data_IF_493051865907
#
_entry.id   IF_493051865907
#
_cell.length_a   1.000
_cell.length_b   1.000
_cell.length_c   1.000
_cell.angle_alpha   90.00
_cell.angle_beta   90.00
_cell.angle_gamma   90.00
#
_symmetry.space_group_name_H-M   'P 1'
#
loop_
_entity.id
_entity.type
_entity.pdbx_description
1 polymer ?
#
# COMPACT_ATOMS: atom_id res chain seq x y z
N UNK A 1 -4.30 -12.34 24.20
CA UNK A 1 -3.59 -11.90 23.25
C UNK A 1 -3.88 -10.13 23.21
N UNK A 2 -2.74 -9.31 23.18
CA UNK A 2 -3.04 -8.29 22.50
C UNK A 2 -3.89 -8.25 21.13
N UNK A 3 -4.64 -6.93 20.57
CA UNK A 3 -4.90 -6.72 19.26
C UNK A 3 -4.96 -5.56 19.15
N UNK A 4 -4.68 -5.23 18.24
CA UNK A 4 -5.23 -3.84 17.07
C UNK A 4 -6.27 -3.35 16.99
N UNK A 5 -6.76 -2.39 17.13
CA UNK A 5 -7.98 -1.84 17.18
C UNK A 5 -8.31 -0.19 16.55
N UNK A 6 -8.38 0.02 15.34
CA UNK A 6 -8.81 0.73 14.38
C UNK A 6 -10.40 1.16 14.71
N UNK A 7 -10.76 2.56 15.40
CA UNK A 7 -11.52 3.00 15.86
C UNK A 7 -12.51 3.70 14.86
N UNK A 8 -13.43 3.98 14.14
CA UNK A 8 -14.21 4.94 12.71
C UNK A 8 -15.53 5.65 13.58
N UNK A 9 -15.19 6.42 13.74
CA UNK A 9 -17.14 7.66 14.21
C UNK A 9 -18.39 7.50 13.24
N UNK A 10 -18.90 7.09 13.35
CA UNK A 10 -20.39 7.48 12.29
C UNK A 10 -20.78 8.70 12.03
N UNK A 11 -20.16 10.35 12.64
CA UNK A 11 -19.91 11.09 12.36
C UNK A 11 -18.97 11.40 11.00
N UNK A 12 -18.14 10.91 10.85
CA UNK A 12 -17.01 10.92 9.81
C UNK A 12 -17.79 9.87 8.57
N UNK A 13 -18.37 8.48 8.81
CA UNK A 13 -19.01 8.31 7.86
C UNK A 13 -20.51 8.86 7.47
N UNK A 14 -21.08 9.77 7.99
CA UNK A 14 -22.22 10.58 7.51
C UNK A 14 -21.70 11.86 6.48
N UNK A 15 -20.20 11.96 6.72
CA UNK A 15 -20.08 13.66 6.31
C UNK A 15 -19.22 13.04 4.92
N UNK A 16 -19.40 11.65 4.87
CA UNK A 16 -18.01 11.14 3.51
C UNK A 16 -19.05 9.75 3.22
N UNK A 17 -20.06 9.83 2.18
CA UNK A 17 -20.21 8.30 1.69
C UNK A 17 -19.74 7.46 1.21
N UNK A 18 -18.65 7.97 0.94
CA UNK A 18 -17.58 7.44 0.28
C UNK A 18 -16.70 6.25 1.53
N UNK A 19 -17.07 6.78 1.98
CA UNK A 19 -16.03 5.99 3.81
C UNK A 19 -16.45 5.07 4.29
N UNK A 20 -17.66 4.72 4.22
CA UNK A 20 -18.76 3.64 4.69
C UNK A 20 -18.43 2.70 3.66
N UNK A 21 -17.94 3.08 1.99
CA UNK A 21 -18.31 1.83 1.11
C UNK A 21 -16.61 1.20 1.33
N UNK A 22 -15.86 2.42 1.55
CA UNK A 22 -14.23 2.12 1.41
C UNK A 22 -13.92 1.09 2.92
N UNK A 23 -14.55 1.04 3.90
CA UNK A 23 -14.58 0.01 5.36
C UNK A 23 -14.96 -1.18 4.83
N UNK A 24 -15.94 -1.12 3.88
CA UNK A 24 -16.84 -2.06 3.57
C UNK A 24 -15.91 -3.02 2.75
N UNK A 25 -15.28 -2.54 1.93
CA UNK A 25 -14.44 -3.24 0.76
C UNK A 25 -13.28 -3.58 1.01
N UNK A 26 -12.34 -2.90 2.07
CA UNK A 26 -11.61 -3.16 2.76
C UNK A 26 -11.77 -4.31 3.40
N UNK A 27 -12.95 -4.33 4.46
CA UNK A 27 -13.13 -5.82 5.20
C UNK A 27 -13.14 -6.96 4.44
N UNK A 28 -13.68 -6.63 3.02
CA UNK A 28 -14.57 -7.77 2.15
C UNK A 28 -12.68 -8.56 1.87
N UNK A 29 -12.07 -7.18 1.45
CA UNK A 29 -10.37 -8.36 1.03
C UNK A 29 -9.91 -8.67 2.39
N UNK A 30 -10.23 -7.65 3.69
CA UNK A 30 -9.14 -8.69 4.81
C UNK A 30 -9.52 -10.34 4.49
N UNK A 31 -10.85 -10.29 5.03
CA UNK A 31 -12.27 -11.28 5.26
C UNK A 31 -11.15 -12.73 4.16
N UNK A 32 -11.24 -12.02 3.47
CA UNK A 32 -10.32 -13.30 2.10
C UNK A 32 -8.56 -14.09 2.34
N UNK A 33 -8.46 -12.96 3.03
CA UNK A 33 -6.64 -13.38 2.93
C UNK A 33 -6.24 -13.81 4.36
N UNK A 34 -5.27 -15.06 4.18
CA UNK A 34 -4.77 -15.64 5.12
C UNK A 34 -3.30 -16.25 4.95
N UNK A 35 -2.54 -15.45 5.37
CA UNK A 35 -1.20 -15.24 4.94
C UNK A 35 -0.43 -14.78 5.93
N UNK A 36 1.09 -15.54 6.31
CA UNK A 36 1.78 -15.18 7.37
C UNK A 36 2.83 -13.67 7.25
N UNK A 37 2.47 -13.15 5.93
CA UNK A 37 2.84 -11.65 5.86
C UNK A 37 2.17 -10.76 5.41
N UNK A 38 0.65 -11.28 5.81
CA UNK A 38 -0.34 -10.32 5.88
C UNK A 38 -0.67 -10.28 7.09
N UNK A 39 -1.38 -8.96 7.40
CA UNK A 39 -2.34 -8.96 8.93
C UNK A 39 -3.34 -9.99 9.39
N UNK A 40 -3.57 -10.38 9.97
CA UNK A 40 -4.51 -11.12 10.57
C UNK A 40 -5.89 -10.28 11.08
N UNK A 41 -6.90 -10.41 10.34
CA UNK A 41 -7.87 -9.84 10.26
C UNK A 41 -9.01 -11.13 11.55
N UNK A 42 -8.90 -10.15 12.63
CA UNK A 42 -9.80 -11.32 13.81
C UNK A 42 -11.63 -11.00 13.61
N UNK A 43 -12.23 -9.62 13.08
CA UNK A 43 -13.67 -9.03 12.88
C UNK A 43 -13.62 -7.52 13.43
N UNK A 44 -15.04 -7.31 12.98
CA UNK A 44 -15.91 -5.72 13.32
C UNK A 44 -16.65 -6.32 14.63
N UNK A 45 -17.02 -4.85 15.02
CA UNK A 45 -17.90 -4.79 15.61
C UNK A 45 -18.48 -2.92 15.67
N UNK A 46 -19.75 -3.02 15.73
CA UNK A 46 -20.75 -1.61 15.63
C UNK A 46 -21.20 -1.70 17.30
N UNK A 47 -20.46 -0.85 17.69
CA UNK A 47 -21.23 -0.41 19.11
C UNK A 47 -21.67 1.41 19.17
N UNK A 48 -22.31 1.63 19.34
CA UNK A 48 -23.40 2.78 19.27
C UNK A 48 -23.10 3.46 17.78
N UNK A 49 -22.01 4.78 18.21
CA UNK A 49 -21.86 5.59 16.87
C UNK A 49 -20.41 5.11 16.50
N UNK A 50 -20.01 3.85 16.62
CA UNK A 50 -18.61 3.39 16.22
C UNK A 50 -18.43 2.57 15.35
N UNK A 51 -17.56 2.21 14.85
CA UNK A 51 -16.77 0.87 14.47
C UNK A 51 -15.64 0.80 14.61
N UNK A 52 -15.41 -0.82 15.18
CA UNK A 52 -14.40 -1.02 15.99
C UNK A 52 -13.45 -2.67 14.72
N UNK A 53 -12.26 -2.01 14.37
CA UNK A 53 -11.89 -3.39 13.67
C UNK A 53 -10.91 -3.82 14.20
N UNK A 54 -10.79 -5.11 14.19
CA UNK A 54 -9.62 -6.35 14.92
C UNK A 54 -9.28 -6.90 14.38
N UNK A 55 -7.78 -6.46 14.46
CA UNK A 55 -6.40 -7.07 13.80
C UNK A 55 -5.50 -7.62 14.42
N UNK A 56 -4.60 -8.20 13.86
CA UNK A 56 -3.53 -8.73 14.48
C UNK A 56 -2.62 -7.62 14.95
N UNK A 57 -2.07 -7.41 16.39
CA UNK A 57 -1.27 -6.32 16.82
C UNK A 57 0.19 -6.85 16.36
N UNK A 58 0.85 -5.75 15.88
CA UNK A 58 2.33 -6.34 15.53
C UNK A 58 2.92 -5.46 15.98
N UNK A 59 3.88 -5.48 17.32
CA UNK A 59 4.90 -5.24 18.28
C UNK A 59 5.77 -4.81 18.00
N UNK A 60 6.40 -5.11 16.68
CA UNK A 60 7.59 -4.53 16.16
C UNK A 60 7.49 -3.33 15.49
N UNK A 61 6.67 -2.59 15.62
CA UNK A 61 6.03 -1.25 14.74
C UNK A 61 6.07 -1.41 13.10
N UNK A 62 6.36 -0.42 12.23
CA UNK A 62 6.76 -0.31 11.12
C UNK A 62 7.98 0.11 10.50
N UNK A 63 7.84 -0.70 9.56
CA UNK A 63 9.60 -0.50 8.68
C UNK A 63 9.77 1.26 8.71
N UNK A 64 9.44 1.92 8.74
CA UNK A 64 9.26 3.69 8.87
C UNK A 64 9.98 4.08 10.58
N UNK A 65 9.10 3.33 11.50
CA UNK A 65 9.88 3.30 12.66
C UNK A 65 11.32 2.60 13.22
N UNK A 66 11.72 1.59 12.10
CA UNK A 66 12.96 0.53 12.11
C UNK A 66 13.71 1.54 11.80
N UNK A 67 13.68 2.14 9.96
CA UNK A 67 14.31 2.99 9.03
C UNK A 67 15.08 4.48 9.78
N UNK A 68 14.03 5.00 11.00
CA UNK A 68 14.25 6.19 11.58
C UNK A 68 15.69 5.62 12.72
N UNK A 69 15.88 4.36 12.66
CA UNK A 69 17.55 4.28 13.41
C UNK A 69 18.53 3.66 12.19
N UNK A 70 18.27 4.26 10.61
CA UNK A 70 19.23 4.08 9.71
C UNK A 70 18.52 2.63 8.93
N UNK A 71 19.48 2.52 8.24
CA UNK A 71 19.49 1.41 7.12
C UNK A 71 19.53 0.23 7.59
N UNK A 72 19.36 -1.10 7.52
CA UNK A 72 18.93 -2.74 7.38
C UNK A 72 20.91 -2.65 6.96
N UNK A 73 21.85 -2.66 7.78
CA UNK A 73 23.12 -2.54 7.48
C UNK A 73 23.30 -4.48 6.98
N UNK A 74 22.66 -5.65 7.70
CA UNK A 74 23.15 -6.93 7.53
C UNK A 74 22.34 -6.94 6.67
N UNK A 75 22.72 -7.85 5.22
CA UNK A 75 22.31 -8.12 4.36
C UNK A 75 21.36 -9.59 4.27
N UNK A 76 21.89 -10.27 5.22
CA UNK A 76 21.07 -11.36 4.95
C UNK A 76 19.20 -10.91 5.93
N UNK A 77 19.66 -10.28 6.93
CA UNK A 77 18.43 -9.75 7.67
C UNK A 77 17.10 -8.51 5.83
N UNK A 78 18.41 -7.67 5.27
CA UNK A 78 17.62 -6.84 4.37
C UNK A 78 16.93 -8.20 3.23
N UNK A 79 17.62 -8.66 2.69
CA UNK A 79 17.21 -10.23 2.27
C UNK A 79 16.08 -10.95 2.58
N UNK A 80 16.03 -11.71 3.71
CA UNK A 80 14.86 -12.31 4.39
C UNK A 80 13.89 -11.04 4.25
N UNK A 81 13.76 -9.74 4.92
CA UNK A 81 12.79 -9.10 4.62
C UNK A 81 12.43 -8.72 3.35
N UNK A 82 13.04 -8.82 2.37
CA UNK A 82 12.76 -8.72 0.60
C UNK A 82 11.70 -10.36 0.14
N UNK A 83 12.18 -11.22 0.87
CA UNK A 83 11.80 -12.15 0.42
C UNK A 83 10.27 -12.39 0.92
N UNK A 84 10.61 -12.39 2.23
CA UNK A 84 9.33 -12.20 3.22
C UNK A 84 8.03 -11.39 2.01
N UNK A 85 8.26 -10.07 1.88
CA UNK A 85 7.56 -8.76 1.32
C UNK A 85 6.81 -9.79 -0.04
N UNK A 86 7.93 -10.35 -1.07
CA UNK A 86 7.82 -10.38 -2.32
C UNK A 86 6.68 -11.98 -2.13
N UNK A 87 6.81 -12.57 -1.01
CA UNK A 87 5.89 -13.56 -0.45
C UNK A 87 4.49 -13.28 -0.46
N UNK A 88 4.66 -12.37 0.06
CA UNK A 88 3.02 -11.66 1.22
C UNK A 88 2.29 -10.91 -0.34
N UNK A 89 3.60 -10.57 -1.11
CA UNK A 89 3.01 -9.99 -2.17
C UNK A 89 2.55 -11.06 -3.54
N UNK A 90 2.98 -11.75 -3.55
CA UNK A 90 2.82 -12.86 -4.75
C UNK A 90 1.41 -13.74 -4.08
N UNK A 91 1.13 -13.64 -2.99
CA UNK A 91 0.10 -14.01 -2.69
C UNK A 91 -1.02 -13.06 -2.65
N UNK A 92 -0.79 -11.87 -2.28
CA UNK A 92 -2.05 -10.94 -2.93
C UNK A 92 -2.31 -10.61 -4.00
N UNK A 93 -1.55 -10.86 -4.92
CA UNK A 93 -1.69 -11.24 -6.45
C UNK A 93 -2.17 -12.19 -7.04
N UNK A 94 -1.86 -13.51 -6.64
CA UNK A 94 -2.64 -14.50 -6.52
C UNK A 94 -4.37 -14.55 -6.01
N UNK A 95 -4.47 -14.12 -5.00
CA UNK A 95 -5.89 -13.64 -5.05
C UNK A 95 -6.17 -12.48 -5.91
N UNK A 96 -5.66 -12.04 -6.74
CA UNK A 96 -6.27 -11.11 -7.10
C UNK A 96 -6.65 -9.81 -6.80
N UNK A 97 -6.02 -9.24 -5.65
CA UNK A 97 -6.17 -8.17 -4.82
C UNK A 97 -4.26 -7.62 -5.19
N UNK A 98 -4.98 -6.37 -5.41
CA UNK A 98 -3.54 -5.46 -6.01
C UNK A 98 -3.80 -4.33 -4.41
N UNK A 99 -2.95 -4.21 -3.90
CA UNK A 99 -2.45 -2.95 -2.21
C UNK A 99 -2.88 -1.73 -2.66
N UNK A 100 -2.15 -1.38 -3.61
CA UNK A 100 -2.16 0.65 -4.39
C UNK A 100 -1.25 1.05 -3.27
N UNK A 101 -1.11 1.24 -1.79
CA UNK A 101 -0.36 2.02 -1.50
C UNK A 101 1.00 1.01 -0.33
N UNK A 102 1.67 0.50 -0.91
CA UNK A 102 2.72 -0.54 -0.74
C UNK A 102 3.86 0.85 -0.33
N UNK A 103 4.11 1.14 1.09
CA UNK A 103 5.29 2.14 1.56
C UNK A 103 5.45 1.03 3.50
N UNK A 104 6.76 1.94 3.64
CA UNK A 104 7.43 1.93 4.96
C UNK A 104 6.07 1.94 6.18
N UNK A 105 5.31 2.69 6.07
CA UNK A 105 4.21 2.50 6.69
C UNK A 105 3.41 1.58 6.89
N UNK A 106 3.01 1.10 5.95
CA UNK A 106 2.18 0.26 5.92
C UNK A 106 2.72 -1.48 5.67
N UNK A 107 4.10 -1.63 6.25
CA UNK A 107 4.46 -2.57 6.21
C UNK A 107 5.23 -2.80 7.99
N UNK A 108 4.31 -3.74 8.69
CA UNK A 108 4.80 -3.81 10.33
C UNK A 108 5.62 -4.80 10.30
N UNK A 109 5.76 -5.11 11.68
CA UNK A 109 6.77 -6.61 12.09
C UNK A 109 5.92 -6.72 13.44
N UNK A 110 5.63 -7.80 13.51
CA UNK A 110 5.02 -8.85 14.75
C UNK A 110 6.32 -8.87 15.77
N UNK A 111 6.11 -9.55 16.76
CA UNK A 111 6.71 -9.27 18.24
C UNK A 111 8.25 -10.54 17.70
N UNK A 112 8.22 -11.35 16.27
CA UNK A 112 9.32 -12.49 15.98
C UNK A 112 10.26 -11.61 14.82
N UNK A 113 9.49 -10.68 14.91
CA UNK A 113 10.40 -9.61 13.29
C UNK A 113 9.74 -9.99 11.66
N UNK A 114 8.91 -10.52 11.79
CA UNK A 114 8.23 -11.52 10.90
C UNK A 114 6.94 -9.87 9.72
N UNK A 115 7.83 -9.92 8.52
CA UNK A 115 6.80 -8.60 8.22
C UNK A 115 5.28 -9.27 7.93
N UNK A 116 4.61 -8.02 8.10
CA UNK A 116 3.31 -7.94 7.90
C UNK A 116 2.41 -6.68 6.75
N UNK A 117 1.95 -6.99 6.08
CA UNK A 117 1.55 -6.00 4.99
C UNK A 117 0.12 -5.86 5.48
N UNK A 118 -0.23 -4.30 6.11
CA UNK A 118 -1.10 -4.12 6.57
C UNK A 118 -2.04 -2.89 5.16
N UNK A 119 -3.16 -2.14 6.07
CA UNK A 119 -3.91 -0.95 5.80
C UNK A 119 -4.67 -1.41 4.27
N UNK A 120 -5.21 -2.19 3.79
CA UNK A 120 -6.54 -2.35 2.48
C UNK A 120 -6.97 -1.47 2.06
N UNK A 121 -7.34 -0.30 2.51
CA UNK A 121 -7.96 0.89 2.84
C UNK A 121 -7.96 1.56 0.92
N UNK A 122 -6.58 0.97 0.46
CA UNK A 122 -6.68 1.45 -1.28
C UNK A 122 -6.80 0.05 -1.86
N UNK A 123 -6.82 -0.72 -1.55
CA UNK A 123 -6.68 -2.59 -2.27
C UNK A 123 -7.85 -1.82 -2.92
N UNK A 124 -7.47 -2.95 -4.09
CA UNK A 124 -8.46 -3.41 -5.55
C UNK A 124 -8.62 -5.11 -5.85
N UNK A 125 -9.85 -5.32 -5.85
CA UNK A 125 -9.99 -6.88 -6.19
C UNK A 125 -10.26 -6.69 -7.66
N UNK A 126 -8.86 -7.90 -8.69
CA UNK A 126 -9.28 -7.38 -9.81
C UNK A 126 -10.34 -8.64 -9.92
N UNK A 127 -11.67 -8.25 -10.69
CA UNK A 127 -12.81 -9.25 -11.15
C UNK A 127 -11.44 -10.46 -12.19
N UNK A 128 -11.83 -11.48 -12.03
CA UNK A 128 -11.67 -12.59 -12.66
C UNK A 128 -12.70 -12.75 -13.90
N UNK A 129 -12.92 -11.48 -14.68
CA UNK A 129 -13.34 -11.24 -16.00
C UNK A 129 -12.36 -11.49 -17.17
N UNK A 130 -12.60 -12.91 -18.17
CA UNK A 130 -12.71 -13.13 -19.34
C UNK A 130 -11.44 -12.58 -20.12
N UNK A 131 -10.69 -13.12 -20.52
CA UNK A 131 -10.80 -12.91 -21.95
C UNK A 131 -11.76 -12.87 -22.99
N UNK A 132 -12.25 -11.63 -23.29
CA UNK A 132 -13.04 -11.46 -24.24
C UNK A 132 -13.70 -10.30 -23.87
N UNK A 133 -13.68 -8.99 -25.52
CA UNK A 133 -14.39 -8.08 -25.78
C UNK A 133 -14.04 -6.53 -24.96
N UNK A 134 -13.26 -5.36 -25.56
CA UNK A 134 -13.66 -4.42 -25.82
C UNK A 134 -15.64 -3.96 -24.89
N UNK A 135 -15.09 -3.91 -23.76
CA UNK A 135 -16.56 -2.35 -23.51
C UNK A 135 -15.74 -1.40 -22.22
N UNK A 136 -15.76 -0.36 -22.73
CA UNK A 136 -15.32 0.46 -21.75
C UNK A 136 -16.14 0.76 -20.68
N UNK A 137 -15.96 0.42 -19.32
CA UNK A 137 -16.33 0.70 -17.53
C UNK A 137 -15.60 1.57 -17.54
N UNK A 138 -16.35 2.72 -16.92
CA UNK A 138 -15.42 3.67 -15.92
C UNK A 138 -15.48 3.15 -14.83
N UNK A 139 -14.20 2.54 -13.99
CA UNK A 139 -14.50 2.57 -12.91
C UNK A 139 -14.33 3.12 -12.20
N UNK A 140 -14.93 3.56 -10.95
CA UNK A 140 -15.52 4.91 -10.19
C UNK A 140 -14.10 4.67 -9.43
N UNK A 141 -12.74 5.49 -9.66
CA UNK A 141 -11.70 5.35 -8.70
C UNK A 141 -12.25 6.66 -7.32
N UNK A 142 -12.56 6.31 -6.02
CA UNK A 142 -12.89 7.05 -4.85
C UNK A 142 -11.14 7.75 -4.86
N UNK A 143 -11.34 8.86 -4.23
CA UNK A 143 -10.84 9.83 -4.49
C UNK A 143 -10.32 10.53 -2.82
N UNK A 144 -8.88 10.35 -2.47
CA UNK A 144 -8.57 10.89 -1.49
C UNK A 144 -8.40 12.46 -2.16
N UNK A 145 -8.79 13.86 -0.92
CA UNK A 145 -8.63 14.56 -2.16
C UNK A 145 -6.80 15.62 -1.55
N UNK A 146 -6.25 15.77 -2.83
CA UNK A 146 -4.90 16.68 -2.77
C UNK A 146 -4.01 16.22 -4.16
N UNK A 147 -3.62 15.21 -4.45
CA UNK A 147 -3.16 15.34 -5.85
C UNK A 147 -3.99 15.06 -7.09
N UNK A 148 -4.04 15.41 -8.35
CA UNK A 148 -4.47 15.31 -9.16
C UNK A 148 -3.12 14.71 -10.32
N UNK A 149 -3.71 14.00 -11.26
CA UNK A 149 -2.35 13.12 -12.21
C UNK A 149 -2.62 14.67 -13.44
N UNK A 150 -2.21 14.44 -14.12
CA UNK A 150 -1.87 15.24 -15.54
C UNK A 150 -3.37 15.22 -16.58
N UNK A 151 -4.11 14.36 -16.46
CA UNK A 151 -5.44 14.44 -16.31
C UNK A 151 -6.38 14.91 -15.75
N UNK A 152 -5.95 15.88 -14.48
CA UNK A 152 -7.23 16.12 -13.24
C UNK A 152 -7.82 15.09 -12.43
N UNK A 153 -7.62 13.72 -12.76
CA UNK A 153 -7.47 12.40 -11.60
C UNK A 153 -7.07 12.47 -10.34
N UNK A 154 -7.94 12.64 -9.45
CA UNK A 154 -7.12 12.13 -8.27
C UNK A 154 -6.09 10.95 -8.15
N UNK A 155 -4.63 11.08 -7.34
CA UNK A 155 -3.84 9.85 -7.51
C UNK A 155 -4.30 9.61 -5.93
N UNK A 156 -4.29 7.83 -5.61
CA UNK A 156 -4.53 7.23 -4.65
C UNK A 156 -2.95 6.63 -4.39
N UNK A 157 -2.79 6.58 -3.15
CA UNK A 157 -0.83 6.59 -2.70
C UNK A 157 -0.17 7.64 -2.52
N UNK A 158 1.30 7.71 -1.92
CA UNK A 158 2.01 8.28 -1.51
C UNK A 158 2.88 8.65 -2.84
N UNK A 159 3.49 9.82 -3.13
CA UNK A 159 3.72 10.26 -4.66
C UNK A 159 5.08 9.31 -4.53
N UNK A 160 6.13 9.64 -3.23
CA UNK A 160 7.53 8.77 -3.44
C UNK A 160 7.34 7.28 -4.01
N UNK A 161 6.77 6.87 -3.53
CA UNK A 161 6.19 4.81 -3.93
C UNK A 161 5.42 5.11 -5.13
N UNK A 162 4.73 5.83 -5.70
CA UNK A 162 4.23 5.88 -7.35
C UNK A 162 5.06 5.29 -8.12
N UNK A 163 3.81 3.93 -8.83
CA UNK A 163 4.45 3.60 -10.18
C UNK A 163 4.41 4.65 -11.18
N UNK A 164 5.60 4.70 -12.62
CA UNK A 164 5.31 5.77 -13.71
C UNK A 164 3.91 5.84 -13.88
N UNK A 165 3.27 4.67 -14.82
CA UNK A 165 1.75 4.28 -15.03
C UNK A 165 0.78 5.15 -14.33
N UNK A 166 1.27 4.93 -12.74
CA UNK A 166 0.24 5.31 -12.18
C UNK A 166 0.30 7.23 -12.09
N UNK A 167 1.26 7.73 -11.93
CA UNK A 167 1.74 9.27 -11.96
C UNK A 167 1.07 9.61 -13.75
N UNK A 168 1.24 8.90 -14.23
CA UNK A 168 0.69 9.42 -16.00
C UNK A 168 -0.69 9.04 -16.08
N UNK A 169 -1.16 8.49 -15.32
CA UNK A 169 -2.74 7.47 -15.18
C UNK A 169 -2.94 7.05 -16.77
N UNK A 170 -1.80 6.06 -16.74
CA UNK A 170 -1.86 5.06 -17.73
C UNK A 170 -3.11 3.57 -17.32
N UNK A 171 -3.42 3.97 -18.36
CA UNK A 171 -4.47 2.28 -18.25
C UNK A 171 -4.39 1.38 -18.33
N UNK A 172 -3.19 1.37 -19.23
CA UNK A 172 -2.98 0.26 -20.30
C UNK A 172 -1.50 -0.56 -19.29
N UNK A 173 -1.91 -1.65 -19.26
CA UNK A 173 -0.63 -2.58 -18.41
C UNK A 173 -1.14 -3.80 -17.26
N UNK A 174 -0.60 -4.31 -16.74
CA UNK A 174 -0.45 -5.12 -15.26
C UNK A 174 -0.93 -4.24 -14.48
N UNK A 175 -2.38 -4.28 -13.71
CA UNK A 175 -2.81 -3.44 -12.52
C UNK A 175 -2.23 -3.77 -11.77
N UNK A 176 -1.20 -4.72 -11.79
CA UNK A 176 -0.63 -5.08 -9.99
C UNK A 176 1.28 -4.79 -10.16
N UNK A 177 1.41 -4.21 -11.36
CA UNK A 177 2.98 -3.82 -11.80
C UNK A 177 3.51 -2.76 -11.06
N UNK A 178 1.95 -1.40 -10.40
CA UNK A 178 2.54 -0.53 -9.53
C UNK A 178 2.87 -0.90 -8.30
N UNK A 179 2.60 -2.42 -7.52
CA UNK A 179 2.88 -2.53 -6.11
C UNK A 179 4.36 -3.39 -6.75
N UNK A 180 4.94 -3.73 -7.58
CA UNK A 180 6.07 -3.66 -7.77
C UNK A 180 7.00 -2.91 -7.86
N UNK A 181 6.76 -1.47 -8.20
CA UNK A 181 7.55 -0.77 -8.20
C UNK A 181 7.61 -0.07 -6.92
N UNK A 182 6.15 -0.18 -6.08
CA UNK A 182 6.23 0.18 -4.62
C UNK A 182 7.23 -0.72 -3.85
N UNK A 183 7.20 -1.92 -3.90
CA UNK A 183 7.60 -2.82 -3.49
C UNK A 183 9.17 -2.43 -3.46
N UNK A 184 9.91 -2.11 -4.75
CA UNK A 184 10.99 -1.95 -5.15
C UNK A 184 11.64 -1.11 -4.42
N UNK A 185 11.09 0.51 -4.35
CA UNK A 185 11.00 1.50 -3.69
C UNK A 185 11.59 1.35 -2.21
N UNK A 186 10.64 0.42 -1.45
CA UNK A 186 10.44 0.22 -0.15
C UNK A 186 12.14 -0.12 0.15
N UNK A 187 12.33 -1.48 -0.68
CA UNK A 187 13.92 -2.33 -0.90
C UNK A 187 14.86 -1.42 -0.64
N UNK A 188 14.38 -0.75 -1.37
CA UNK A 188 15.63 0.39 -1.83
C UNK A 188 15.78 1.53 -0.44
N UNK A 189 14.63 1.66 0.21
CA UNK A 189 14.85 2.34 1.37
C UNK A 189 15.65 1.92 2.61
N UNK A 190 15.05 0.51 2.70
CA UNK A 190 15.60 -0.21 3.37
C UNK A 190 17.35 -0.61 3.38
N UNK A 191 17.38 -0.44 2.14
CA UNK A 191 18.97 -0.53 1.72
C UNK A 191 19.86 0.61 2.12
N UNK A 192 19.45 2.00 2.17
CA UNK A 192 19.66 3.00 1.76
C UNK A 192 19.59 4.10 3.30
N UNK A 193 18.34 3.33 4.03
CA UNK A 193 18.30 4.11 4.71
C UNK A 193 17.91 5.92 4.60
N UNK A 194 17.51 6.08 3.69
CA UNK A 194 17.14 7.37 2.87
C UNK A 194 15.52 7.15 2.08
N UNK A 195 14.54 7.66 2.04
CA UNK A 195 13.43 7.77 1.32
C UNK A 195 13.70 8.07 -0.05
N UNK A 196 13.04 7.33 -1.12
CA UNK A 196 13.28 7.74 -2.08
C UNK A 196 13.02 8.82 -2.65
N UNK A 197 13.89 9.88 -3.63
CA UNK A 197 13.85 10.69 -4.26
C UNK A 197 14.02 12.28 -2.59
N UNK A 198 14.88 11.84 -2.02
CA UNK A 198 14.37 12.02 -0.72
C UNK A 198 15.49 13.68 -1.16
N UNK A 199 16.28 13.82 -2.19
CA UNK A 199 17.13 15.55 -2.55
C UNK A 199 15.62 16.27 -3.21
N UNK A 200 14.97 15.70 -3.60
CA UNK A 200 13.43 16.13 -4.17
C UNK A 200 12.78 17.18 -2.84
N UNK A 201 12.13 18.32 -3.16
CA UNK A 201 11.87 19.13 -1.81
C UNK A 201 10.19 19.00 -1.74
N UNK A 202 9.52 18.85 -3.21
CA UNK A 202 8.34 18.59 -3.00
C UNK A 202 7.81 17.36 -3.82
N UNK A 203 6.23 16.75 -3.75
CA UNK A 203 6.03 15.89 -4.42
C UNK A 203 6.09 15.95 -5.69
N UNK A 204 5.22 17.26 -6.48
CA UNK A 204 5.28 17.81 -7.54
C UNK A 204 6.21 17.42 -8.53
N UNK A 205 8.01 17.89 -7.82
CA UNK A 205 8.92 17.58 -8.41
C UNK A 205 9.26 16.04 -8.44
N UNK A 206 8.44 15.26 -7.59
CA UNK A 206 8.63 13.37 -7.43
C UNK A 206 8.08 13.41 -8.64
N UNK A 207 6.82 13.39 -8.47
CA UNK A 207 5.93 13.21 -9.92
C UNK A 207 6.14 13.26 -11.20
N UNK A 208 7.04 14.60 -11.55
CA UNK A 208 8.09 14.71 -12.50
C UNK A 208 8.91 13.95 -12.91
N UNK A 209 9.69 13.97 -12.07
CA UNK A 209 10.95 12.94 -12.22
C UNK A 209 10.59 11.36 -12.65
N UNK A 210 9.39 10.95 -11.66
CA UNK A 210 8.69 9.30 -11.99
C UNK A 210 8.15 9.84 -13.35
N UNK A 211 7.19 10.52 -13.73
CA UNK A 211 6.23 10.50 -15.01
C UNK A 211 7.03 11.11 -15.98
N UNK A 212 7.55 12.17 -15.87
CA UNK A 212 7.84 12.83 -17.30
C UNK A 212 9.70 12.71 -17.46
N UNK A 213 10.45 12.36 -16.57
CA UNK A 213 11.59 12.57 -16.95
C UNK A 213 12.40 10.59 -17.18
N UNK A 214 11.27 10.01 -16.47
CA UNK A 214 11.45 8.81 -16.69
C UNK A 214 12.43 7.88 -15.69
N UNK A 215 12.67 9.15 -14.34
CA UNK A 215 14.19 8.35 -13.78
C UNK A 215 13.45 7.39 -12.89
N UNK A 216 14.35 6.64 -12.22
CA UNK A 216 14.65 5.63 -11.17
C UNK A 216 15.03 6.53 -10.08
N UNK A 217 14.62 6.23 -8.42
CA UNK A 217 15.34 6.42 -7.64
C UNK A 217 16.85 6.06 -7.61
N UNK A 218 17.93 6.66 -7.14
CA UNK A 218 19.35 6.62 -7.11
C UNK A 218 19.56 5.41 -6.68
N UNK A 219 20.01 4.51 -7.03
CA UNK A 219 20.45 3.21 -6.39
C UNK A 219 21.52 3.41 -4.98
N UNK A 220 22.23 2.26 -4.33
CA UNK A 220 22.92 2.61 -3.30
C UNK A 220 24.62 2.78 -4.11
N UNK A 221 25.19 3.20 -3.52
CA UNK A 221 26.52 3.13 -3.82
C UNK A 221 27.68 2.01 -4.05
N UNK A 222 27.94 1.39 -4.36
CA UNK A 222 29.09 0.33 -4.14
C UNK A 222 30.00 0.12 -3.08
#
# INVERSE_FOLDING_TARGET
>A
GLMAVKEIRFQELTSSPNLFKQIHDEMNVMEMLRHPNIVEYYGIEVHREKVYIFEEYCQGGSLTQLLEHGRIEDEIVLQVYALQMLDGLMYLHSQGVVHRDIKPDNILLDHMGVIKFVDFGAAKVLSRRSISTNASRRSSSFLQPGAVNAQGQSLQGTPMYMAPEVVKGETQGRENAMDIWSLGCVILECAKGTRPWHNLDNEWAIMFHIGMAKQTPALPDE
#
